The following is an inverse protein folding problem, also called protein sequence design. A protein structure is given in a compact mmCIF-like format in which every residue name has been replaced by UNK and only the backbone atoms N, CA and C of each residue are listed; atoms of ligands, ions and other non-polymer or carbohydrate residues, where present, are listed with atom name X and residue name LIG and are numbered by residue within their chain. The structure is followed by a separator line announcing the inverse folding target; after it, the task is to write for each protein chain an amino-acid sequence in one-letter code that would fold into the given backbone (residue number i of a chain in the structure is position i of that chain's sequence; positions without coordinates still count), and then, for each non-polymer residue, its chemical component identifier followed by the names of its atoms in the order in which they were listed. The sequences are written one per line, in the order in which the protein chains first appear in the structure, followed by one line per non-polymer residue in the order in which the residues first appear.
data_IF_880927863258
#
_entry.id   IF_880927863258
#
_cell.length_a   1.000
_cell.length_b   1.000
_cell.length_c   1.000
_cell.angle_alpha   90.00
_cell.angle_beta   90.00
_cell.angle_gamma   90.00
#
_symmetry.space_group_name_H-M   'P 1'
#
loop_
_entity.id
_entity.type
_entity.pdbx_description
1 polymer ?
#
# COMPACT_ATOMS: atom_id res chain seq x y z
N UNK A 1 -2.32 -13.66 31.89
CA UNK A 1 -0.82 -12.86 32.24
C UNK A 1 -1.06 -12.22 30.92
N UNK A 2 -0.34 -10.78 31.05
CA UNK A 2 -0.61 -9.72 30.20
C UNK A 2 0.78 -10.13 29.62
N UNK A 3 1.00 -9.72 28.46
CA UNK A 3 1.91 -9.75 27.54
C UNK A 3 2.42 -8.56 26.78
N UNK A 4 3.09 -8.34 27.88
CA UNK A 4 3.40 -6.63 27.35
C UNK A 4 4.08 -6.63 26.15
N UNK A 5 3.37 -5.61 24.71
CA UNK A 5 4.53 -5.08 24.10
C UNK A 5 5.45 -6.06 23.92
N UNK A 6 5.21 -6.81 22.95
CA UNK A 6 6.29 -6.88 21.79
C UNK A 6 5.80 -5.99 20.57
N UNK A 7 6.61 -4.61 20.53
CA UNK A 7 6.72 -3.77 19.03
C UNK A 7 6.97 -4.38 17.92
N UNK A 8 6.61 -4.95 17.33
CA UNK A 8 7.33 -5.67 15.60
C UNK A 8 8.65 -4.98 15.52
N UNK A 9 9.48 -4.89 15.43
CA UNK A 9 11.07 -4.45 15.01
C UNK A 9 10.99 -3.65 13.90
N UNK A 10 9.87 -3.94 12.93
CA UNK A 10 9.39 -3.05 12.03
C UNK A 10 8.78 -1.59 12.76
N UNK A 11 8.39 -1.19 13.22
CA UNK A 11 7.61 -0.02 13.60
C UNK A 11 8.85 0.81 14.35
N UNK A 12 9.59 0.62 14.97
CA UNK A 12 11.11 0.74 15.43
C UNK A 12 11.89 1.17 14.31
N UNK A 13 12.45 0.46 13.47
CA UNK A 13 12.68 0.33 11.86
C UNK A 13 12.19 2.14 11.08
N UNK A 14 11.18 1.69 11.07
CA UNK A 14 10.33 2.79 10.11
C UNK A 14 10.20 3.86 10.54
N UNK A 15 10.53 4.29 12.06
CA UNK A 15 10.56 5.61 12.72
C UNK A 15 12.01 6.00 12.49
N UNK A 16 12.96 4.96 12.75
CA UNK A 16 14.20 5.64 12.66
C UNK A 16 14.53 5.72 11.02
N UNK A 17 13.82 5.26 10.26
CA UNK A 17 13.85 5.59 8.34
C UNK A 17 13.49 6.66 8.48
N UNK A 18 12.55 7.30 9.44
CA UNK A 18 12.00 8.45 9.12
C UNK A 18 12.87 9.34 9.70
N UNK A 19 12.85 9.20 10.83
CA UNK A 19 14.25 10.32 11.83
C UNK A 19 15.94 10.60 10.89
N UNK A 20 15.76 9.70 10.37
CA UNK A 20 17.18 9.37 9.23
C UNK A 20 17.29 10.78 8.20
N UNK A 21 16.11 11.40 8.02
CA UNK A 21 16.05 12.74 7.00
C UNK A 21 16.71 14.11 7.66
N UNK A 22 17.10 13.53 8.79
CA UNK A 22 17.19 15.38 9.74
C UNK A 22 16.85 16.11 9.85
N UNK A 23 15.37 16.11 9.37
CA UNK A 23 14.29 16.98 9.27
C UNK A 23 13.77 17.51 10.68
N UNK A 24 14.46 16.84 11.83
CA UNK A 24 13.97 17.09 12.93
C UNK A 24 12.98 16.87 13.55
N UNK A 25 12.14 15.62 12.56
CA UNK A 25 11.41 14.61 13.85
C UNK A 25 11.68 13.67 14.99
N UNK A 26 11.20 13.90 15.85
CA UNK A 26 11.43 13.24 16.93
C UNK A 26 10.24 11.97 17.42
N UNK A 27 10.41 11.23 17.21
CA UNK A 27 9.27 10.34 17.68
C UNK A 27 8.67 10.21 19.14
N UNK A 28 9.62 10.88 19.74
CA UNK A 28 9.03 11.30 21.45
C UNK A 28 8.44 12.63 21.81
N UNK A 29 8.65 13.32 20.82
CA UNK A 29 7.98 14.58 20.50
C UNK A 29 7.16 14.48 19.78
N UNK A 30 5.60 14.63 19.69
CA UNK A 30 4.51 15.06 18.98
C UNK A 30 4.30 16.41 18.59
N UNK A 31 5.24 17.49 19.16
CA UNK A 31 5.47 18.57 18.54
C UNK A 31 6.43 19.11 17.62
N UNK A 32 7.15 17.76 16.74
CA UNK A 32 8.09 17.83 16.00
C UNK A 32 6.99 16.77 14.96
N UNK A 33 6.10 16.76 15.04
CA UNK A 33 5.13 15.81 14.04
C UNK A 33 4.56 16.54 12.93
N UNK A 34 5.01 17.80 12.27
CA UNK A 34 4.52 18.55 11.87
C UNK A 34 4.97 18.38 10.37
N UNK A 35 4.74 18.35 9.17
CA UNK A 35 4.80 18.62 7.65
C UNK A 35 6.49 18.92 7.31
N UNK A 36 6.57 20.05 7.99
CA UNK A 36 7.67 20.40 7.88
C UNK A 36 8.94 19.63 8.30
N UNK A 37 8.75 18.90 9.39
CA UNK A 37 9.94 17.83 9.72
C UNK A 37 9.91 16.62 9.29
N UNK A 38 9.09 16.34 8.08
CA UNK A 38 8.73 14.78 7.68
C UNK A 38 8.75 15.09 5.93
N UNK A 39 9.56 14.09 5.46
CA UNK A 39 9.78 13.95 4.27
C UNK A 39 8.87 14.03 3.25
N UNK A 40 8.99 14.32 2.08
CA UNK A 40 8.05 14.49 1.26
C UNK A 40 7.09 13.43 0.93
N UNK A 41 6.13 13.26 1.01
CA UNK A 41 4.82 12.24 1.20
C UNK A 41 3.19 13.02 0.43
N UNK A 42 2.46 11.28 0.60
CA UNK A 42 1.03 11.80 -0.11
C UNK A 42 0.33 11.66 1.23
N UNK A 43 -0.43 12.22 0.83
CA UNK A 43 -1.81 12.20 2.28
C UNK A 43 -1.27 11.81 4.15
N UNK A 44 -0.42 13.08 4.20
CA UNK A 44 0.33 12.69 5.48
C UNK A 44 0.51 11.83 5.72
N UNK A 45 1.35 10.65 5.24
CA UNK A 45 2.10 9.58 5.59
C UNK A 45 2.56 8.80 4.66
N UNK A 46 1.74 8.61 3.38
CA UNK A 46 2.02 7.23 2.57
C UNK A 46 3.32 7.84 1.72
N UNK A 47 4.15 7.24 1.87
CA UNK A 47 5.50 7.13 1.60
C UNK A 47 6.29 5.88 0.42
N UNK A 48 5.88 6.47 -0.59
CA UNK A 48 6.64 5.00 -2.03
C UNK A 48 8.01 5.56 -2.50
N UNK A 49 8.48 7.21 -2.29
CA UNK A 49 9.37 7.44 -2.63
C UNK A 49 10.64 6.74 -1.95
N UNK A 50 12.10 7.76 -2.45
CA UNK A 50 12.87 7.20 -1.35
C UNK A 50 13.65 5.85 -1.28
N UNK A 51 13.67 5.42 -2.22
CA UNK A 51 13.69 3.60 -2.18
C UNK A 51 13.26 2.96 -0.90
N UNK A 52 12.25 3.53 -0.45
CA UNK A 52 11.57 2.83 0.47
C UNK A 52 11.03 1.28 0.55
N UNK A 53 10.33 1.32 -0.04
CA UNK A 53 10.21 -0.25 -1.18
C UNK A 53 10.77 -1.44 -1.25
N UNK A 54 11.97 -0.95 -0.86
CA UNK A 54 13.35 -1.83 -1.04
C UNK A 54 14.07 -2.14 0.47
N UNK A 55 13.62 -1.22 1.43
CA UNK A 55 14.47 -1.02 3.13
C UNK A 55 14.64 -2.64 3.53
N UNK A 56 15.55 -2.67 3.79
CA UNK A 56 15.65 -4.30 4.54
C UNK A 56 14.23 -4.94 5.12
N UNK A 57 13.93 -3.95 6.03
CA UNK A 57 12.71 -3.95 7.32
C UNK A 57 11.61 -4.26 6.45
N UNK A 58 11.34 -3.92 5.35
CA UNK A 58 10.07 -3.90 4.43
C UNK A 58 9.62 -5.31 3.45
N UNK A 59 11.27 -5.98 2.89
CA UNK A 59 11.42 -7.14 2.50
C UNK A 59 11.03 -8.15 4.00
N UNK A 60 12.13 -7.73 4.90
CA UNK A 60 11.89 -9.22 5.96
C UNK A 60 10.18 -9.41 5.57
N UNK A 61 9.50 -7.79 5.94
CA UNK A 61 8.09 -8.00 6.66
C UNK A 61 7.62 -8.93 5.47
N UNK A 62 7.64 -8.60 4.18
CA UNK A 62 6.89 -9.24 3.00
C UNK A 62 7.56 -10.62 3.32
N UNK A 63 8.45 -11.16 3.19
CA UNK A 63 8.91 -12.37 3.26
C UNK A 63 8.65 -13.58 4.55
N UNK A 64 8.01 -12.77 5.27
CA UNK A 64 7.81 -13.03 6.89
C UNK A 64 6.75 -15.05 6.33
N UNK A 65 6.73 -15.71 6.96
CA UNK A 65 6.33 -17.27 6.58
C UNK A 65 4.70 -17.19 6.01
N UNK A 66 4.39 -16.23 7.85
CA UNK A 66 2.72 -16.18 7.79
C UNK A 66 1.93 -15.63 6.31
N UNK A 67 3.02 -14.36 6.00
CA UNK A 67 2.52 -13.27 4.95
C UNK A 67 2.37 -14.00 3.71
N UNK A 68 3.48 -14.63 3.21
CA UNK A 68 3.64 -15.52 2.28
C UNK A 68 2.56 -17.37 1.79
N UNK A 69 2.30 -17.30 3.15
CA UNK A 69 1.48 -19.00 3.45
C UNK A 69 0.08 -18.28 2.99
N UNK A 70 -0.62 -17.17 3.80
CA UNK A 70 -1.85 -16.54 3.45
C UNK A 70 -1.66 -16.15 1.74
N UNK A 71 -0.97 -15.40 0.84
CA UNK A 71 -1.11 -14.94 -0.51
C UNK A 71 -1.03 -16.78 -1.21
N UNK A 72 -0.10 -17.82 -0.76
CA UNK A 72 0.08 -18.81 -1.02
C UNK A 72 -1.41 -19.24 -1.85
N UNK A 73 -2.18 -19.73 -0.19
CA UNK A 73 -3.23 -20.24 0.02
C UNK A 73 -4.28 -19.73 -1.14
N UNK A 74 -4.62 -18.62 -0.55
CA UNK A 74 -5.40 -17.60 -1.45
C UNK A 74 -5.24 -18.09 -3.62
N UNK A 75 -3.69 -18.15 -3.79
CA UNK A 75 -3.78 -18.35 -5.64
C UNK A 75 -2.75 -20.15 -5.57
N UNK A 76 -3.38 -20.93 -4.52
CA UNK A 76 -2.77 -22.08 -4.97
C UNK A 76 -1.54 -22.95 -5.51
N UNK A 77 -0.39 -21.61 -5.19
CA UNK A 77 0.88 -21.57 -5.20
C UNK A 77 1.93 -20.99 -4.64
N UNK A 78 3.30 -21.57 -4.70
CA UNK A 78 4.37 -21.12 -3.60
C UNK A 78 4.78 -20.14 -4.80
N UNK A 79 4.87 -19.77 -6.35
CA UNK A 79 5.61 -19.06 -6.91
C UNK A 79 4.36 -17.59 -6.83
N UNK A 80 4.74 -16.52 -6.72
CA UNK A 80 4.59 -15.56 -5.90
C UNK A 80 5.64 -14.47 -6.14
N UNK A 81 4.94 -13.48 -7.37
CA UNK A 81 5.85 -11.95 -7.18
C UNK A 81 5.28 -10.93 -6.44
N UNK A 82 6.08 -10.21 -5.63
CA UNK A 82 5.24 -9.02 -4.78
C UNK A 82 5.23 -7.87 -5.22
N UNK A 83 3.98 -6.70 -4.85
CA UNK A 83 4.53 -5.47 -5.72
C UNK A 83 5.79 -4.65 -4.62
N UNK A 84 6.24 -3.75 -5.07
CA UNK A 84 7.17 -3.12 -4.48
C UNK A 84 6.50 -1.58 -4.36
N UNK A 85 5.56 -1.68 -3.93
CA UNK A 85 4.34 -0.44 -2.99
C UNK A 85 5.62 0.03 -1.64
N UNK A 86 4.94 1.05 -0.95
CA UNK A 86 5.35 1.91 -0.11
C UNK A 86 4.81 1.33 1.50
N UNK A 87 5.16 2.28 2.06
CA UNK A 87 4.70 2.52 3.36
C UNK A 87 3.54 3.20 4.00
N UNK A 88 3.07 3.25 5.07
CA UNK A 88 1.88 4.00 5.22
C UNK A 88 2.41 4.87 6.82
N UNK A 89 3.29 6.00 7.24
CA UNK A 89 3.40 6.24 8.57
C UNK A 89 3.13 7.42 9.05
N UNK A 90 1.77 7.85 9.06
CA UNK A 90 0.72 9.21 9.40
C UNK A 90 0.76 9.03 10.84
N UNK A 91 1.40 10.24 11.24
CA UNK A 91 0.92 10.80 13.13
C UNK A 91 -0.83 11.13 13.09
N UNK A 92 -0.93 11.12 14.09
CA UNK A 92 -2.32 12.09 14.30
C UNK A 92 -2.05 13.26 14.26
N UNK A 93 -3.10 14.01 13.19
CA UNK A 93 -3.22 15.11 13.65
C UNK A 93 -4.58 15.76 13.95
N UNK A 94 -4.47 16.84 14.79
CA UNK A 94 -5.63 17.58 15.27
C UNK A 94 -7.14 18.20 14.72
N UNK A 95 -6.98 18.00 13.07
CA UNK A 95 -8.00 18.20 12.94
C UNK A 95 -7.85 17.67 11.29
N UNK A 96 -7.93 16.41 10.88
CA UNK A 96 -7.50 15.83 9.51
C UNK A 96 -8.42 15.85 8.34
N UNK A 97 -8.34 16.15 7.19
CA UNK A 97 -9.19 16.30 6.05
C UNK A 97 -10.09 14.29 6.20
N UNK A 98 -11.61 14.91 6.85
CA UNK A 98 -11.73 13.30 6.30
C UNK A 98 -13.04 13.56 4.66
N UNK A 99 -12.63 13.67 3.81
CA UNK A 99 -13.34 13.84 3.20
C UNK A 99 -12.79 12.46 2.40
N UNK A 100 -14.19 11.79 1.79
CA UNK A 100 -14.19 10.26 1.40
C UNK A 100 -13.27 10.76 -0.28
N UNK A 101 -12.99 9.52 -0.54
CA UNK A 101 -12.19 9.49 -1.64
C UNK A 101 -12.93 7.58 -2.38
N UNK A 102 -14.01 7.25 -2.23
CA UNK A 102 -14.32 5.66 -2.21
C UNK A 102 -13.67 5.72 -4.35
N UNK A 103 -12.71 4.70 -4.42
CA UNK A 103 -12.22 4.28 -5.60
C UNK A 103 -12.04 2.76 -5.52
N UNK A 104 -11.68 1.99 -6.31
CA UNK A 104 -11.05 0.65 -6.89
C UNK A 104 -9.63 1.37 -7.84
N UNK A 105 -8.62 0.70 -7.22
CA UNK A 105 -7.47 0.58 -7.94
C UNK A 105 -7.45 -0.67 -8.93
N UNK A 106 -8.58 -0.18 -10.17
CA UNK A 106 -8.69 -1.10 -11.32
C UNK A 106 -9.61 -0.51 -12.56
N UNK A 107 -8.92 -1.00 -13.30
CA UNK A 107 -9.46 -0.55 -14.74
C UNK A 107 -11.20 -0.58 -14.39
N UNK A 108 -11.67 -0.29 -15.33
CA UNK A 108 -13.27 -0.09 -15.51
C UNK A 108 -13.60 -1.62 -16.60
N UNK A 109 -12.57 -1.71 -17.60
CA UNK A 109 -12.82 -2.66 -18.35
C UNK A 109 -12.66 -4.23 -18.02
N UNK A 110 -11.70 -4.35 -16.75
CA UNK A 110 -11.23 -5.87 -16.29
C UNK A 110 -11.92 -6.23 -14.90
N UNK A 111 -12.86 -6.90 -15.02
CA UNK A 111 -14.43 -7.47 -14.44
C UNK A 111 -13.72 -8.48 -13.28
N UNK A 112 -12.73 -9.19 -13.70
CA UNK A 112 -12.22 -9.97 -12.81
C UNK A 112 -11.41 -9.91 -11.85
N UNK A 113 -11.22 -10.94 -10.79
CA UNK A 113 -10.43 -11.17 -9.61
C UNK A 113 -8.99 -10.91 -10.48
N UNK A 114 -7.96 -10.11 -9.98
CA UNK A 114 -7.11 -10.20 -10.61
C UNK A 114 -5.54 -9.74 -9.43
N UNK A 115 -5.89 -9.30 -8.25
CA UNK A 115 -5.06 -8.97 -7.13
C UNK A 115 -6.09 -8.78 -6.20
N UNK A 116 -5.30 -9.60 -4.92
CA UNK A 116 -5.61 -9.31 -3.80
C UNK A 116 -5.06 -8.19 -2.73
N UNK A 117 -5.19 -7.01 -3.00
CA UNK A 117 -4.64 -5.83 -2.49
C UNK A 117 -4.37 -6.32 -0.79
N UNK A 118 -3.15 -5.93 -0.10
CA UNK A 118 -3.31 -6.35 1.04
C UNK A 118 -2.28 -4.82 1.95
N UNK A 119 -2.53 -5.27 3.46
CA UNK A 119 -1.90 -4.23 4.36
C UNK A 119 -2.11 -4.85 5.35
N UNK A 120 -0.16 -5.19 5.35
CA UNK A 120 0.21 -5.69 6.72
C UNK A 120 0.62 -4.70 7.96
N UNK A 121 -0.62 -4.51 9.10
CA UNK A 121 -0.15 -3.93 10.12
C UNK A 121 0.66 -3.64 11.13
N UNK A 122 1.01 -2.64 11.62
CA UNK A 122 2.17 -2.48 12.91
C UNK A 122 1.66 -2.29 14.07
N UNK A 123 0.47 -1.41 13.72
CA UNK A 123 0.07 -0.89 15.56
C UNK A 123 -1.15 -0.88 15.47
N UNK A 124 -1.72 -0.90 16.82
CA UNK A 124 -3.52 -0.57 16.75
C UNK A 124 -4.36 -0.37 16.12
N UNK A 125 -5.49 -0.81 15.58
CA UNK A 125 -6.27 -0.12 14.83
C UNK A 125 -7.37 -0.38 14.80
N UNK A 126 -7.96 0.97 15.93
CA UNK A 126 -9.16 1.21 15.79
C UNK A 126 -10.56 1.76 15.14
N UNK A 127 -11.40 2.38 15.90
CA UNK A 127 -12.82 2.32 15.18
C UNK A 127 -11.89 4.30 14.65
N UNK A 128 -11.43 5.11 15.81
CA UNK A 128 -10.86 6.12 15.36
C UNK A 128 -9.49 5.92 14.77
N UNK A 129 -9.03 5.23 14.76
CA UNK A 129 -7.52 5.80 13.98
C UNK A 129 -7.38 5.38 12.76
N UNK A 130 -6.49 5.92 11.98
CA UNK A 130 -6.59 5.79 10.65
C UNK A 130 -6.38 4.48 10.01
N UNK A 131 -6.91 4.53 9.15
CA UNK A 131 -7.34 2.66 8.27
C UNK A 131 -8.04 2.82 7.06
N UNK A 132 -8.00 1.68 6.99
CA UNK A 132 -8.29 1.26 5.39
C UNK A 132 -10.28 1.48 5.87
N UNK A 133 -11.08 1.99 4.81
CA UNK A 133 -12.21 1.57 4.98
C UNK A 133 -12.85 1.00 3.73
N UNK A 134 -13.97 -0.38 3.77
CA UNK A 134 -13.98 -0.57 2.40
C UNK A 134 -15.85 -0.61 2.59
N UNK A 135 -15.98 -0.30 1.33
CA UNK A 135 -17.60 -0.87 0.72
C UNK A 135 -17.78 -2.35 0.60
N UNK A 136 -18.54 -3.22 2.03
CA UNK A 136 -18.38 -4.72 2.09
C UNK A 136 -19.44 -4.67 1.30
N UNK A 137 -19.03 -6.31 0.09
CA UNK A 137 -19.52 -6.76 -0.77
C UNK A 137 -19.58 -6.09 -2.13
N UNK A 138 -19.24 -4.97 -2.26
CA UNK A 138 -19.42 -4.40 -3.84
C UNK A 138 -18.31 -4.82 -4.96
N UNK A 139 -17.12 -5.42 -4.30
CA UNK A 139 -16.29 -6.39 -5.47
C UNK A 139 -17.15 -7.37 -6.25
N UNK A 140 -18.41 -7.59 -5.32
CA UNK A 140 -19.33 -8.54 -6.28
C UNK A 140 -19.99 -8.12 -7.60
N UNK A 141 -20.59 -6.89 -7.24
CA UNK A 141 -21.18 -6.10 -8.21
C UNK A 141 -20.40 -5.06 -9.01
N UNK A 142 -19.08 -5.02 -8.70
CA UNK A 142 -18.44 -4.12 -9.88
C UNK A 142 -18.83 -4.77 -11.00
N UNK A 143 -18.54 -5.77 -11.48
CA UNK A 143 -19.24 -6.29 -12.97
C UNK A 143 -20.10 -5.94 -13.51
N UNK A 144 -21.23 -5.61 -12.74
CA UNK A 144 -22.51 -5.54 -12.93
C UNK A 144 -22.40 -3.90 -13.26
N UNK A 145 -22.21 -3.16 -12.36
CA UNK A 145 -22.26 -1.80 -12.51
C UNK A 145 -21.18 -1.26 -13.75
N UNK A 146 -20.12 -1.75 -13.65
CA UNK A 146 -19.38 -1.34 -15.36
C UNK A 146 -20.30 -2.06 -16.54
N UNK A 147 -20.94 -2.84 -16.57
CA UNK A 147 -21.46 -3.52 -17.78
C UNK A 147 -23.07 -2.41 -17.86
N UNK A 148 -23.47 -1.50 -16.88
CA UNK A 148 -24.74 -0.87 -16.73
C UNK A 148 -24.41 0.44 -16.56
N UNK A 149 -23.70 0.88 -16.37
CA UNK A 149 -22.85 2.66 -16.28
C UNK A 149 -22.50 2.98 -17.19
N UNK A 150 -22.32 4.27 -17.68
CA UNK A 150 -20.66 4.89 -18.15
C UNK A 150 -19.65 5.17 -17.11
N UNK A 151 -18.48 4.85 -17.44
CA UNK A 151 -17.69 5.34 -17.00
C UNK A 151 -17.44 6.72 -17.29
N UNK A 152 -17.60 7.30 -15.96
CA UNK A 152 -17.79 9.20 -16.08
C UNK A 152 -16.47 9.86 -14.93
N UNK A 153 -15.80 8.91 -14.16
CA UNK A 153 -14.43 9.46 -13.44
C UNK A 153 -13.43 8.34 -13.23
N UNK A 154 -12.47 8.72 -13.95
CA UNK A 154 -10.82 7.82 -13.95
C UNK A 154 -10.19 9.12 -13.28
N UNK A 155 -10.32 9.68 -12.61
CA UNK A 155 -8.98 10.74 -11.99
C UNK A 155 -8.14 11.07 -12.83
N UNK A 156 -6.86 11.41 -11.92
CA UNK A 156 -5.90 12.05 -12.85
C UNK A 156 -4.86 10.98 -12.88
N UNK A 157 -5.11 9.69 -12.69
CA UNK A 157 -3.93 8.42 -12.62
C UNK A 157 -3.89 7.95 -13.91
N UNK A 158 -4.80 8.11 -14.89
CA UNK A 158 -5.18 7.41 -16.19
C UNK A 158 -5.97 6.12 -15.96
N UNK A 159 -6.34 5.78 -17.58
CA UNK A 159 -6.82 4.58 -17.90
C UNK A 159 -6.63 3.35 -17.56
N UNK A 160 -5.75 2.87 -16.58
CA UNK A 160 -5.20 2.10 -16.44
C UNK A 160 -5.80 1.07 -15.21
N UNK A 161 -5.51 1.69 -14.40
CA UNK A 161 -5.91 1.05 -12.60
C UNK A 161 -6.39 2.05 -11.41
N UNK A 162 -7.49 3.17 -12.23
CA UNK A 162 -8.36 3.73 -11.16
C UNK A 162 -9.91 4.56 -11.43
N UNK A 163 -10.63 3.88 -10.37
CA UNK A 163 -12.01 4.38 -10.59
C UNK A 163 -12.78 5.15 -9.56
N UNK A 164 -13.03 6.20 -9.61
CA UNK A 164 -13.37 6.87 -8.40
C UNK A 164 -15.15 6.78 -8.28
N UNK A 165 -15.98 6.69 -7.20
CA UNK A 165 -17.35 6.41 -7.42
C UNK A 165 -17.96 7.83 -7.13
N UNK A 166 -18.96 8.11 -7.75
CA UNK A 166 -19.43 9.30 -6.67
C UNK A 166 -20.81 8.87 -5.76
N UNK A 167 -21.80 9.85 -5.22
CA UNK A 167 -22.51 9.95 -4.22
C UNK A 167 -23.59 9.02 -5.14
N UNK A 168 -24.26 9.22 -6.42
CA UNK A 168 -25.29 8.49 -6.92
C UNK A 168 -24.80 6.98 -7.02
N UNK A 169 -23.23 6.82 -7.45
CA UNK A 169 -22.82 5.33 -7.43
C UNK A 169 -22.73 4.35 -6.37
N UNK A 170 -22.08 5.25 -5.26
CA UNK A 170 -22.70 4.85 -3.89
C UNK A 170 -23.95 4.40 -3.19
N UNK A 171 -24.32 4.81 -3.63
CA UNK A 171 -26.24 5.35 -3.30
C UNK A 171 -26.18 3.95 -4.29
N UNK A 172 -25.76 3.47 -5.26
CA UNK A 172 -26.20 2.58 -6.16
C UNK A 172 -25.72 0.71 -5.10
N UNK A 173 -24.38 0.85 -5.02
CA UNK A 173 -24.41 -0.12 -4.25
C UNK A 173 -24.79 -0.58 -2.73
N UNK A 174 -24.66 0.67 -1.94
CA UNK A 174 -25.50 0.77 -0.69
C UNK A 174 -27.49 -0.04 -1.37
N UNK A 175 -27.81 0.11 -2.50
CA UNK A 175 -29.69 -0.18 -2.28
C UNK A 175 -29.13 -1.84 -2.62
N UNK A 176 -28.05 -1.94 -3.26
CA UNK A 176 -27.58 -3.91 -3.05
C UNK A 176 -27.43 -3.93 -2.27
N UNK A 177 -27.18 -3.21 -0.91
CA UNK A 177 -26.97 -4.45 0.34
C UNK A 177 -25.53 -4.05 0.59
N UNK A 178 -24.40 -3.05 -0.15
CA UNK A 178 -23.36 -3.13 0.14
C UNK A 178 -23.23 -2.07 1.57
N UNK A 179 -22.26 -2.40 2.82
CA UNK A 179 -22.26 -1.41 3.90
C UNK A 179 -21.16 -0.93 4.01
N UNK A 180 -20.87 0.57 4.59
CA UNK A 180 -19.73 0.68 4.80
C UNK A 180 -18.91 0.37 5.96
N UNK A 181 -17.36 -0.30 6.14
CA UNK A 181 -16.97 -1.04 7.00
C UNK A 181 -15.78 -0.71 7.24
N UNK A 182 -15.02 0.40 8.52
CA UNK A 182 -14.14 0.37 8.44
C UNK A 182 -13.26 -0.80 9.24
N UNK A 183 -12.10 -0.87 8.74
CA UNK A 183 -11.59 -2.56 8.76
C UNK A 183 -10.77 -1.97 10.58
N UNK A 184 -11.01 -2.79 11.04
CA UNK A 184 -10.11 -2.63 12.80
C UNK A 184 -9.18 -3.81 12.96
N UNK A 185 -8.25 -3.44 13.39
CA UNK A 185 -7.41 -5.04 13.70
C UNK A 185 -6.30 -4.48 14.57
N UNK A 186 -5.57 -5.92 15.41
CA UNK A 186 -4.33 -5.58 16.23
C UNK A 186 -3.22 -5.64 15.27
N UNK A 187 -1.91 -4.86 15.86
CA UNK A 187 -0.47 -5.32 15.47
C UNK A 187 -0.04 -6.60 15.06
N UNK A 188 0.21 -6.72 13.44
CA UNK A 188 0.71 -8.01 13.02
C UNK A 188 -0.35 -8.55 12.02
N UNK A 189 -1.47 -7.88 12.21
CA UNK A 189 -2.78 -8.35 11.17
C UNK A 189 -2.37 -8.56 9.82
N UNK A 190 -2.87 -8.94 8.89
CA UNK A 190 -2.89 -8.94 7.65
C UNK A 190 -4.32 -8.79 7.25
N UNK A 191 -4.33 -7.70 6.88
CA UNK A 191 -6.07 -7.07 6.06
C UNK A 191 -5.79 -7.24 4.10
N UNK A 192 -6.74 -7.68 4.00
CA UNK A 192 -6.81 -8.62 3.04
C UNK A 192 -8.24 -8.24 2.15
N UNK A 193 -8.25 -7.61 0.26
CA UNK A 193 -9.26 -7.47 -0.11
C UNK A 193 -9.15 -7.38 -1.73
N UNK A 194 -10.25 -7.65 -2.44
CA UNK A 194 -10.28 -7.95 -3.90
C UNK A 194 -9.96 -6.39 -4.06
N UNK A 195 -9.34 -6.18 -5.14
CA UNK A 195 -9.20 -4.83 -5.76
C UNK A 195 -10.32 -4.44 -6.54
N UNK A 196 -11.49 -5.15 -6.87
CA UNK A 196 -13.03 -4.74 -7.37
C UNK A 196 -13.62 -3.84 -5.88
N UNK A 197 -13.12 -4.41 -4.78
CA UNK A 197 -13.81 -3.56 -3.93
C UNK A 197 -13.49 -2.29 -3.59
N UNK A 198 -15.00 -1.40 -3.87
CA UNK A 198 -14.70 -0.11 -3.19
C UNK A 198 -13.77 0.23 -2.06
N UNK A 199 -13.09 0.93 -1.91
CA UNK A 199 -12.23 0.84 -0.75
C UNK A 199 -11.95 2.73 -0.53
N UNK A 200 -11.25 3.25 0.67
CA UNK A 200 -10.52 4.74 0.93
C UNK A 200 -10.14 4.85 2.23
N UNK A 201 -9.14 5.32 2.14
CA UNK A 201 -8.40 5.49 3.58
C UNK A 201 -9.13 6.62 4.27
N UNK A 202 -9.42 6.46 5.67
CA UNK A 202 -9.47 7.07 6.54
C UNK A 202 -7.80 7.81 6.99
N UNK A 203 -7.84 8.45 7.53
CA UNK A 203 -7.01 9.36 8.71
C UNK A 203 -7.08 9.38 10.29
N UNK A 204 -5.83 9.13 10.27
CA UNK A 204 -6.13 8.95 12.11
C UNK A 204 -6.41 10.22 13.15
N UNK A 205 -7.32 10.47 13.69
CA UNK A 205 -7.97 10.97 14.89
C UNK A 205 -7.79 10.62 16.11
N UNK A 206 -7.13 9.37 16.69
CA UNK A 206 -6.69 9.18 18.18
C UNK A 206 -5.28 9.85 18.55
N UNK A 207 -4.64 8.94 19.18
CA UNK A 207 -3.09 9.30 19.59
C UNK A 207 -2.44 8.22 18.91
N UNK A 208 -2.36 7.72 18.36
CA UNK A 208 -1.56 6.38 17.19
C UNK A 208 -1.09 6.76 16.56
N UNK A 209 0.07 6.34 16.03
CA UNK A 209 0.64 6.69 14.71
C UNK A 209 0.12 5.70 14.08
N UNK A 210 -0.32 5.98 12.41
CA UNK A 210 -0.65 4.45 11.65
C UNK A 210 0.32 4.15 10.89
N UNK A 211 0.84 3.01 10.97
CA UNK A 211 2.34 2.05 10.51
C UNK A 211 1.97 0.76 10.02
N UNK A 212 2.20 0.81 8.69
CA UNK A 212 1.67 -0.26 8.07
C UNK A 212 2.86 -0.33 6.67
N UNK A 213 2.47 -1.49 5.96
CA UNK A 213 3.16 -1.99 4.85
C UNK A 213 2.01 -2.13 3.81
N UNK A 214 1.98 -1.57 2.81
CA UNK A 214 1.32 -2.61 1.71
C UNK A 214 2.06 -3.67 0.76
N UNK A 215 1.06 -4.66 0.69
CA UNK A 215 1.62 -5.84 0.58
C UNK A 215 0.62 -6.69 -0.37
N UNK A 216 1.08 -6.79 -1.90
CA UNK A 216 0.38 -7.52 -2.99
C UNK A 216 1.24 -8.64 -3.27
N UNK A 217 0.45 -9.63 -3.23
CA UNK A 217 1.67 -11.12 -4.06
C UNK A 217 0.23 -11.77 -5.43
N UNK A 218 0.98 -11.73 -6.01
CA UNK A 218 0.04 -13.06 -7.19
C UNK A 218 1.05 -13.71 -7.92
N UNK A 219 0.72 -14.92 -8.70
CA UNK A 219 1.40 -16.10 -9.09
C UNK A 219 2.10 -15.35 -10.10
N UNK A 220 3.64 -16.30 -9.92
CA UNK A 220 4.33 -15.81 -11.51
C UNK A 220 4.01 -15.72 -12.77
N UNK A 221 2.99 -17.00 -12.86
CA UNK A 221 2.51 -17.41 -13.85
C UNK A 221 1.13 -16.18 -14.33
N UNK A 222 0.92 -15.29 -13.60
CA UNK A 222 0.53 -14.40 -14.25
C UNK A 222 1.01 -13.05 -15.27
N UNK A 223 2.18 -12.98 -15.12
CA UNK A 223 3.41 -12.25 -15.29
C UNK A 223 3.42 -12.55 -17.20
N UNK A 224 3.59 -12.11 -17.90
CA UNK A 224 3.87 -12.16 -19.15
C UNK A 224 5.67 -11.95 -18.72
N UNK A 225 6.71 -12.67 -20.08
CA UNK A 225 7.98 -12.40 -20.36
C UNK A 225 8.77 -10.95 -20.12
N UNK A 226 7.50 -10.08 -21.11
CA UNK A 226 8.01 -8.33 -20.51
C UNK A 226 8.15 -7.70 -19.45
N UNK A 227 6.89 -8.61 -18.92
CA UNK A 227 6.46 -8.03 -17.41
C UNK A 227 7.37 -8.23 -16.46
N UNK A 228 7.66 -9.45 -16.65
CA UNK A 228 9.08 -9.88 -15.32
C UNK A 228 10.57 -9.67 -15.81
N UNK A 229 10.73 -9.18 -17.54
CA UNK A 229 11.73 -8.42 -17.77
C UNK A 229 12.07 -6.91 -17.62
N UNK A 230 10.93 -6.06 -17.24
CA UNK A 230 10.24 -4.47 -16.48
C UNK A 230 10.66 -4.59 -15.15
N UNK A 231 10.12 -5.47 -14.88
CA UNK A 231 9.90 -6.15 -12.96
C UNK A 231 11.60 -6.08 -12.63
N UNK A 232 12.25 -6.72 -13.32
CA UNK A 232 13.86 -6.95 -13.18
C UNK A 232 14.16 -5.87 -12.81
N UNK A 233 14.20 -5.07 -14.26
CA UNK A 233 15.13 -3.66 -14.09
C UNK A 233 14.90 -2.44 -13.26
N UNK A 234 13.28 -2.79 -12.86
CA UNK A 234 13.14 -1.54 -11.73
C UNK A 234 13.17 -2.10 -10.54
N UNK A 235 13.38 -3.56 -9.89
CA UNK A 235 14.05 -4.06 -8.84
C UNK A 235 15.26 -3.77 -8.99
N UNK A 236 16.69 -3.79 -9.87
CA UNK A 236 17.74 -3.76 -9.89
C UNK A 236 17.98 -1.74 -9.75
N UNK A 237 16.96 -1.37 -9.94
CA UNK A 237 17.30 0.63 -9.97
C UNK A 237 16.68 0.95 -8.59
N UNK A 238 16.22 -0.16 -7.61
CA UNK A 238 15.27 0.26 -6.15
C UNK A 238 13.91 1.27 -6.61
N UNK A 239 13.28 0.25 -7.87
CA UNK A 239 12.37 1.77 -8.32
C UNK A 239 10.81 0.65 -7.55
N UNK A 240 10.06 2.01 -7.70
CA UNK A 240 8.58 0.83 -7.00
C UNK A 240 7.85 0.45 -7.88
N UNK A 241 6.50 -0.23 -7.49
CA UNK A 241 5.63 -0.76 -8.69
C UNK A 241 4.53 -0.23 -8.08
N UNK A 242 3.11 -0.68 -9.06
CA UNK A 242 2.28 -0.56 -8.39
C UNK A 242 1.74 -1.70 -7.45
N UNK A 243 0.03 -1.66 -7.14
CA UNK A 243 -0.21 -2.62 -5.97
C UNK A 243 -0.45 -4.25 -7.07
N UNK A 244 0.12 -4.03 -8.30
CA UNK A 244 0.00 -4.96 -9.47
C UNK A 244 1.68 -5.85 -9.22
N UNK A 245 1.64 -7.02 -9.07
CA UNK A 245 3.12 -7.37 -9.02
C UNK A 245 3.30 -8.11 -10.45
N UNK A 246 2.55 -8.57 -11.16
CA UNK A 246 2.48 -8.87 -12.50
C UNK A 246 2.33 -8.02 -13.51
N UNK A 247 1.94 -6.91 -13.59
CA UNK A 247 1.73 -6.15 -14.73
C UNK A 247 1.21 -4.27 -14.08
N UNK A 248 0.99 -3.29 -14.94
CA UNK A 248 1.07 -2.51 -14.42
C UNK A 248 2.58 -1.98 -14.32
N UNK A 249 3.45 -1.96 -14.57
CA UNK A 249 4.25 -1.75 -14.29
C UNK A 249 4.96 -0.34 -15.25
N UNK A 250 5.64 0.51 -14.56
CA UNK A 250 5.78 1.80 -14.92
C UNK A 250 8.01 2.02 -14.35
N UNK A 251 8.50 2.51 -15.37
CA UNK A 251 9.58 3.08 -15.00
C UNK A 251 9.48 4.69 -14.72
N UNK A 252 9.07 4.62 -13.45
CA UNK A 252 8.58 6.21 -12.42
C UNK A 252 9.99 6.51 -12.14
N UNK A 253 10.65 7.44 -12.44
CA UNK A 253 11.84 7.91 -11.53
C UNK A 253 11.70 9.27 -10.98
N UNK A 254 9.94 9.02 -10.79
CA UNK A 254 9.88 10.78 -10.36
C UNK A 254 10.89 11.05 -8.99
N UNK A 255 11.62 11.93 -9.00
CA UNK A 255 12.00 12.78 -7.79
C UNK A 255 11.34 13.38 -7.55
N UNK A 256 11.53 12.96 -5.75
CA UNK A 256 10.38 13.17 -4.93
C UNK A 256 10.72 14.87 -4.64
N UNK A 257 9.20 15.64 -4.69
CA UNK A 257 9.43 17.30 -4.98
C UNK A 257 9.20 17.82 -3.44
N UNK A 258 10.13 18.63 -3.36
CA UNK A 258 9.54 19.34 -1.88
C UNK A 258 9.64 20.71 -2.09
N UNK A 259 8.49 21.81 -1.75
CA UNK A 259 8.36 23.05 -2.31
C UNK A 259 8.36 23.25 -3.73
N UNK A 260 7.96 22.36 -4.89
CA UNK A 260 7.88 22.42 -6.06
C UNK A 260 9.43 22.30 -6.79
N UNK A 261 10.24 21.74 -5.98
CA UNK A 261 11.74 21.29 -6.64
C UNK A 261 11.96 19.90 -5.76
N UNK A 262 12.73 19.36 -6.78
CA UNK A 262 13.41 18.05 -6.42
C UNK A 262 13.59 18.09 -5.23
N UNK A 263 13.04 17.08 -4.48
CA UNK A 263 13.54 17.24 -2.87
C UNK A 263 15.53 16.27 -2.64
N UNK A 264 16.30 17.86 -2.00
CA UNK A 264 17.78 17.17 -1.94
C UNK A 264 18.08 16.54 -1.26
N UNK A 265 17.38 15.58 -0.44
CA UNK A 265 17.29 14.56 0.20
C UNK A 265 16.71 13.12 -0.61
N UNK A 266 16.80 12.87 -1.55
CA UNK A 266 15.85 11.84 -2.32
C UNK A 266 17.17 10.93 -2.17
N UNK A 267 16.26 9.56 -2.35
CA UNK A 267 17.19 8.40 -2.20
C UNK A 267 16.88 7.53 -3.41
N UNK A 268 17.84 7.36 -3.89
CA UNK A 268 17.79 6.80 -4.85
C UNK A 268 18.15 4.67 -4.65
N UNK A 269 18.26 4.42 -3.44
CA UNK A 269 18.61 3.10 -3.13
C UNK A 269 18.48 3.12 -1.69
N UNK A 270 18.29 2.04 -0.98
CA UNK A 270 17.47 1.99 0.54
C UNK A 270 18.78 2.33 1.50
N UNK A 271 18.70 2.99 2.37
CA UNK A 271 19.84 2.86 3.47
C UNK A 271 20.02 1.27 4.10
N UNK A 272 19.23 0.83 4.49
CA UNK A 272 19.53 -0.47 4.87
C UNK A 272 19.18 -1.76 3.52
N UNK A 273 20.61 -2.02 2.60
CA UNK A 273 20.21 -3.01 1.61
C UNK A 273 19.43 -4.24 1.78
N UNK A 274 18.53 -5.02 1.38
CA UNK A 274 18.02 -6.17 1.78
C UNK A 274 19.37 -7.31 1.57
N UNK A 275 19.31 -8.66 2.11
CA UNK A 275 19.99 -9.86 1.89
C UNK A 275 19.12 -10.49 0.38
N UNK A 276 19.89 -10.29 -0.41
CA UNK A 276 19.46 -10.58 -1.67
C UNK A 276 19.83 -12.48 -1.75
N UNK A 277 18.72 -12.74 -0.89
CA UNK A 277 18.19 -14.27 -1.12
C UNK A 277 17.95 -15.14 -2.49
N UNK A 278 17.70 -16.17 -2.46
CA UNK A 278 17.23 -16.42 -3.81
C UNK A 278 15.20 -15.95 -3.40
N UNK A 279 15.10 -16.29 -2.34
CA UNK A 279 13.39 -16.59 -2.00
C UNK A 279 13.20 -15.05 -2.51
N UNK A 280 13.92 -13.98 -1.88
CA UNK A 280 13.98 -12.67 -2.03
C UNK A 280 13.81 -12.10 -3.92
N UNK A 281 15.19 -12.58 -4.60
CA UNK A 281 15.25 -12.43 -5.91
C UNK A 281 14.19 -13.21 -6.87
N UNK A 282 13.36 -14.66 -6.33
CA UNK A 282 12.09 -14.98 -6.92
C UNK A 282 11.25 -14.46 -6.85
N UNK A 283 10.76 -13.54 -5.88
CA UNK A 283 9.50 -12.83 -5.56
C UNK A 283 9.47 -11.55 -5.76
N UNK A 284 10.94 -10.85 -6.22
CA UNK A 284 11.54 -9.63 -7.28
C UNK A 284 11.11 -10.15 -8.30
N UNK A 285 11.07 -11.05 -9.56
CA UNK A 285 11.75 -11.06 -10.45
C UNK A 285 12.77 -11.24 -11.32
N UNK A 286 13.34 -11.20 -10.66
CA UNK A 286 14.63 -10.86 -10.43
C UNK A 286 15.20 -12.24 -11.26
N UNK A 287 15.17 -13.41 -10.62
CA UNK A 287 15.26 -15.10 -11.15
C UNK A 287 14.30 -15.40 -11.23
N UNK A 288 14.31 -16.70 -12.00
CA UNK A 288 13.21 -17.58 -12.23
C UNK A 288 12.84 -18.49 -11.38
N UNK A 289 11.46 -18.85 -10.83
CA UNK A 289 11.17 -19.99 -9.91
C UNK A 289 11.98 -21.23 -10.27
#
# INVERSE_FOLDING_TARGET
MSCASSRLPYVDQMQEWLAGFGLGYDRSDKSTWKPENLPANMKGGMYHDYAVAHERFIWEARMEPDVLNVFSQIWNTEELLVSFDGINLTPPVKNPDTAKWPHIDKSPTRLSLECIQGILNFNPNGPEDGGLTVLRGSHTFVPEFFKTHKVTNMGSWGFEDFYMFDEEQQKWFAEKGCETAKVCVEPGDLILWDSRTVHYNVPPRGEVVRALLYVCLTPASFATPESIKQKKVIFEMWGRTTHRPHANLHLDHKVPQRNGVPDPLNRTEPIKKPILSDKLLKLAGAIPY
#
